data_IF_844573487494
#
_entry.id   IF_844573487494
#
_cell.length_a   1.000
_cell.length_b   1.000
_cell.length_c   1.000
_cell.angle_alpha   90.00
_cell.angle_beta   90.00
_cell.angle_gamma   90.00
#
_symmetry.space_group_name_H-M   'P 1'
#
loop_
_entity.id
_entity.type
_entity.pdbx_description
1 polymer ?
#
# COMPACT_ATOMS: atom_id res chain seq x y z
N UNK A 1 -15.45 -33.97 13.98
CA UNK A 1 -15.73 -33.00 12.95
C UNK A 1 -16.18 -32.39 13.28
N UNK A 2 -16.71 -31.64 14.61
CA UNK A 2 -17.84 -30.61 15.09
C UNK A 2 -17.13 -29.32 15.12
N UNK A 3 -15.76 -29.26 15.84
CA UNK A 3 -14.86 -28.23 16.21
C UNK A 3 -14.09 -27.76 14.63
N UNK A 4 -13.65 -28.67 13.36
CA UNK A 4 -13.27 -27.74 12.57
C UNK A 4 -14.75 -26.59 11.55
N UNK A 5 -15.71 -27.50 11.89
CA UNK A 5 -16.83 -26.64 11.15
C UNK A 5 -16.88 -25.01 12.23
N UNK A 6 -16.99 -25.65 13.64
CA UNK A 6 -16.84 -23.86 14.56
C UNK A 6 -15.42 -23.17 14.12
N UNK A 7 -14.50 -23.75 13.96
CA UNK A 7 -13.19 -22.60 13.69
C UNK A 7 -13.62 -21.89 11.96
N UNK A 8 -14.33 -22.85 10.89
CA UNK A 8 -14.73 -22.26 9.59
C UNK A 8 -16.04 -21.27 9.92
N UNK A 9 -16.31 -21.14 11.06
CA UNK A 9 -17.39 -20.08 11.18
C UNK A 9 -16.81 -18.86 11.65
N UNK A 10 -15.69 -18.35 11.96
CA UNK A 10 -15.23 -17.67 12.76
C UNK A 10 -14.47 -16.71 11.67
N UNK A 11 -14.39 -17.35 10.72
CA UNK A 11 -13.96 -16.50 9.30
C UNK A 11 -14.81 -15.50 8.64
N UNK A 12 -16.34 -16.08 9.06
CA UNK A 12 -17.47 -14.84 8.70
C UNK A 12 -17.43 -13.40 9.84
N UNK A 13 -16.63 -13.64 11.03
CA UNK A 13 -16.87 -12.21 11.67
C UNK A 13 -15.66 -11.31 11.09
N UNK A 14 -15.06 -11.48 10.41
CA UNK A 14 -14.28 -11.15 9.42
C UNK A 14 -14.53 -10.35 8.56
N UNK A 15 -15.59 -10.26 7.77
CA UNK A 15 -16.59 -9.61 6.93
C UNK A 15 -17.17 -8.49 7.83
N UNK A 16 -17.28 -8.06 9.26
CA UNK A 16 -17.83 -6.81 10.03
C UNK A 16 -16.34 -5.63 10.12
N UNK A 17 -15.26 -6.18 9.59
CA UNK A 17 -14.21 -4.69 9.88
C UNK A 17 -14.33 -4.76 8.18
N UNK A 18 -13.60 -5.56 7.57
CA UNK A 18 -13.77 -5.67 6.16
C UNK A 18 -15.10 -4.89 5.04
N UNK A 19 -16.41 -4.86 5.55
CA UNK A 19 -17.55 -4.43 5.15
C UNK A 19 -17.51 -2.58 5.85
N UNK A 20 -16.77 -2.50 7.25
CA UNK A 20 -17.10 -1.26 7.90
C UNK A 20 -15.93 -0.57 7.12
N UNK A 21 -14.56 -1.07 6.97
CA UNK A 21 -13.42 -0.15 6.47
C UNK A 21 -13.39 0.18 5.09
N UNK A 22 -14.52 -0.87 4.09
CA UNK A 22 -15.12 -0.20 2.64
C UNK A 22 -16.04 0.66 2.69
N UNK A 23 -16.94 0.72 3.48
CA UNK A 23 -17.92 1.79 3.74
C UNK A 23 -17.24 3.03 4.26
N UNK A 24 -16.11 2.82 5.08
CA UNK A 24 -15.80 4.45 5.34
C UNK A 24 -14.97 4.93 4.32
N UNK A 25 -13.86 3.69 3.56
CA UNK A 25 -13.25 4.44 2.22
C UNK A 25 -14.28 5.25 1.86
N UNK A 26 -15.03 4.76 1.19
CA UNK A 26 -16.13 5.39 0.49
C UNK A 26 -16.56 6.85 0.76
N UNK A 27 -17.21 6.58 2.23
CA UNK A 27 -17.31 8.07 2.62
C UNK A 27 -16.43 9.24 2.15
N UNK A 28 -14.90 9.02 2.95
CA UNK A 28 -13.97 9.45 2.62
C UNK A 28 -13.58 9.88 1.12
N UNK A 29 -13.91 9.30 -0.11
CA UNK A 29 -13.76 9.56 -1.29
C UNK A 29 -15.01 10.81 -1.73
N UNK A 30 -16.32 10.43 -1.00
CA UNK A 30 -17.34 11.20 -1.27
C UNK A 30 -16.59 12.45 -0.55
N UNK A 31 -16.66 12.40 0.44
CA UNK A 31 -16.22 13.60 1.04
C UNK A 31 -15.06 14.59 0.67
N UNK A 32 -13.99 13.93 0.62
CA UNK A 32 -12.63 14.62 -0.43
C UNK A 32 -13.21 14.92 -1.63
N UNK A 33 -14.14 14.35 -2.47
CA UNK A 33 -14.73 14.76 -3.34
C UNK A 33 -15.20 15.92 -3.50
N UNK A 34 -16.41 16.02 -2.58
CA UNK A 34 -17.22 17.10 -1.88
C UNK A 34 -16.26 18.47 -1.56
N UNK A 35 -15.12 18.20 -0.78
CA UNK A 35 -14.63 19.24 -0.62
C UNK A 35 -13.28 19.67 -1.74
N UNK A 36 -12.87 19.00 -2.85
CA UNK A 36 -12.45 19.11 -4.28
C UNK A 36 -13.27 20.02 -4.88
N UNK A 37 -14.42 19.55 -5.13
CA UNK A 37 -15.39 20.47 -6.16
C UNK A 37 -16.08 21.80 -5.24
N UNK A 38 -15.60 22.02 -3.92
CA UNK A 38 -16.22 23.33 -3.46
C UNK A 38 -14.98 24.33 -3.22
N UNK A 39 -13.58 23.38 -2.97
CA UNK A 39 -12.21 24.47 -3.97
C UNK A 39 -11.81 24.45 -4.56
N UNK A 40 -12.55 23.80 -6.18
CA UNK A 40 -12.34 24.53 -7.14
C UNK A 40 -13.55 25.40 -7.74
N UNK A 41 -14.52 25.10 -7.42
CA UNK A 41 -15.16 26.72 -7.43
C UNK A 41 -15.36 27.72 -6.73
N UNK A 42 -14.81 27.84 -5.21
CA UNK A 42 -13.65 28.85 -4.68
C UNK A 42 -13.01 29.86 -5.70
N UNK A 43 -12.29 29.02 -6.26
CA UNK A 43 -11.11 29.00 -6.58
C UNK A 43 -11.23 29.91 -7.98
N UNK A 44 -11.98 29.43 -8.49
CA UNK A 44 -12.85 29.49 -10.31
C UNK A 44 -13.44 31.25 -10.11
N UNK A 45 -14.28 31.35 -8.65
CA UNK A 45 -15.37 32.41 -8.40
C UNK A 45 -14.25 33.45 -7.91
N UNK A 46 -13.40 33.24 -7.33
CA UNK A 46 -12.57 34.06 -6.59
C UNK A 46 -11.47 34.79 -6.91
N UNK A 47 -11.25 35.77 -8.25
CA UNK A 47 -10.55 36.23 -8.63
C UNK A 47 -9.78 37.60 -8.22
N UNK A 48 -9.88 37.78 -6.82
CA UNK A 48 -10.36 39.35 -6.00
C UNK A 48 -8.94 39.33 -5.10
N UNK A 49 -8.43 37.92 -4.20
CA UNK A 49 -7.93 38.45 -2.95
C UNK A 49 -6.95 38.03 -2.35
N UNK A 50 -5.78 38.84 -2.82
CA UNK A 50 -4.25 39.08 -1.71
C UNK A 50 -4.05 38.65 -0.78
N UNK A 51 -4.25 37.83 -0.24
CA UNK A 51 -4.01 36.93 1.08
C UNK A 51 -3.80 35.45 1.54
N UNK A 52 -4.75 34.84 0.19
CA UNK A 52 -5.49 33.29 0.54
C UNK A 52 -3.99 32.41 0.16
N UNK A 53 -2.65 32.69 -0.39
CA UNK A 53 -2.42 31.25 -0.86
C UNK A 53 -1.81 30.33 0.29
N UNK A 54 -1.40 31.02 1.55
CA UNK A 54 -1.08 29.84 2.46
C UNK A 54 -2.39 28.91 2.72
N UNK A 55 -3.30 29.48 2.70
CA UNK A 55 -4.74 28.85 3.24
C UNK A 55 -4.70 28.01 1.69
N UNK A 56 -4.60 28.13 0.93
CA UNK A 56 -5.11 27.23 -0.39
C UNK A 56 -4.30 26.32 -0.02
N UNK A 57 -2.98 25.74 0.00
CA UNK A 57 -1.88 25.34 0.07
C UNK A 57 -2.20 24.11 1.05
N UNK A 58 -3.14 24.78 2.51
CA UNK A 58 -3.57 24.02 3.41
C UNK A 58 -5.06 22.99 3.04
N UNK A 59 -5.76 23.84 2.65
CA UNK A 59 -6.86 23.31 2.04
C UNK A 59 -6.97 21.88 1.25
N UNK A 60 -5.91 22.32 0.09
CA UNK A 60 -5.85 21.46 -1.01
C UNK A 60 -4.93 19.95 -0.24
N UNK A 61 -3.70 20.53 0.69
CA UNK A 61 -3.43 19.13 1.38
C UNK A 61 -4.20 18.45 2.10
N UNK A 62 -4.78 19.00 3.07
CA UNK A 62 -6.05 18.12 3.55
C UNK A 62 -7.18 17.48 2.66
N UNK A 63 -7.44 17.50 1.60
CA UNK A 63 -8.13 16.79 0.70
C UNK A 63 -7.35 16.29 0.07
N UNK A 64 -6.24 16.12 -0.60
CA UNK A 64 -5.37 15.25 -0.93
C UNK A 64 -5.19 14.15 0.28
N UNK A 65 -4.99 14.37 1.60
CA UNK A 65 -4.92 13.59 2.50
C UNK A 65 -6.10 12.71 3.29
N UNK A 66 -7.17 13.21 2.62
CA UNK A 66 -8.38 12.54 2.73
C UNK A 66 -8.77 11.58 1.66
N UNK A 67 -8.28 11.65 0.71
CA UNK A 67 -8.05 10.79 -0.51
C UNK A 67 -7.04 9.47 -0.18
N UNK A 68 -5.85 10.09 0.36
CA UNK A 68 -5.12 8.92 0.66
C UNK A 68 -5.34 7.67 1.77
N UNK A 69 -6.10 8.45 2.83
CA UNK A 69 -6.63 7.77 4.25
C UNK A 69 -8.19 6.88 3.34
N UNK A 70 -8.77 7.35 2.66
CA UNK A 70 -9.63 6.19 1.85
C UNK A 70 -9.01 4.98 1.14
N UNK A 71 -8.28 5.48 0.47
CA UNK A 71 -7.59 4.14 -0.28
C UNK A 71 -6.73 3.31 0.40
N UNK A 72 -6.17 3.95 1.52
CA UNK A 72 -5.41 3.31 2.40
C UNK A 72 -6.34 2.04 3.05
N UNK A 73 -6.70 3.16 3.86
CA UNK A 73 -8.72 1.73 4.42
C UNK A 73 -8.95 1.17 3.35
N UNK A 74 -9.18 1.06 1.95
CA UNK A 74 -9.92 0.52 1.31
C UNK A 74 -8.98 -0.69 0.64
N UNK A 75 -7.22 -0.40 0.53
CA UNK A 75 -6.04 -1.43 0.43
C UNK A 75 -6.34 -2.22 1.63
N UNK A 76 -6.55 -1.86 2.67
CA UNK A 76 -6.47 -2.38 4.04
C UNK A 76 -8.12 -3.54 4.43
N UNK A 77 -9.06 -2.99 3.49
CA UNK A 77 -10.40 -3.86 3.48
C UNK A 77 -9.82 -5.20 2.88
N UNK A 78 -9.63 -4.77 1.62
CA UNK A 78 -9.11 -5.98 0.25
C UNK A 78 -7.99 -6.70 1.19
N UNK A 79 -6.89 -6.32 1.87
CA UNK A 79 -5.87 -7.24 2.62
C UNK A 79 -6.90 -8.01 3.70
N UNK A 80 -7.08 -7.45 4.48
CA UNK A 80 -8.40 -8.53 5.46
C UNK A 80 -9.34 -9.52 5.07
N UNK A 81 -9.44 -9.06 3.79
CA UNK A 81 -10.57 -10.06 3.06
C UNK A 81 -9.66 -11.32 2.42
N UNK A 82 -8.39 -10.64 1.57
CA UNK A 82 -8.01 -11.94 1.09
C UNK A 82 -6.91 -12.71 1.99
N UNK A 83 -6.88 -12.11 3.45
CA UNK A 83 -6.22 -13.13 4.29
C UNK A 83 -7.14 -14.05 4.80
N UNK A 84 -8.44 -13.35 5.14
CA UNK A 84 -9.01 -14.57 6.20
C UNK A 84 -10.24 -15.35 5.08
N UNK A 85 -10.31 -14.91 3.96
CA UNK A 85 -11.42 -15.44 2.93
C UNK A 85 -10.30 -16.24 1.68
N UNK A 86 -10.20 -15.05 0.96
CA UNK A 86 -9.52 -16.08 -0.14
C UNK A 86 -8.46 -14.97 -0.47
N UNK A 87 -7.83 -15.89 -1.41
CA UNK A 87 -7.01 -15.40 -2.32
C UNK A 87 -7.04 -14.60 -3.80
N UNK A 88 -7.76 -13.52 -3.78
CA UNK A 88 -7.68 -12.71 -5.15
C UNK A 88 -6.36 -12.58 -5.45
N UNK A 89 -6.60 -12.62 -6.99
CA UNK A 89 -5.40 -12.54 -8.06
C UNK A 89 -5.28 -11.01 -8.54
N UNK A 90 -4.38 -10.62 -7.33
CA UNK A 90 -4.34 -9.01 -7.47
C UNK A 90 -2.66 -9.02 -7.79
N UNK A 91 -2.23 -7.71 -8.37
CA UNK A 91 -0.83 -7.78 -8.76
C UNK A 91 -0.42 -7.34 -7.57
N UNK A 92 0.93 -7.98 -7.75
CA UNK A 92 1.85 -8.09 -6.61
C UNK A 92 2.17 -6.76 -5.60
N UNK A 93 1.71 -5.27 -6.13
CA UNK A 93 1.95 -3.89 -4.85
C UNK A 93 0.11 -4.03 -4.29
N UNK A 94 -0.56 -4.90 -4.56
CA UNK A 94 -1.86 -4.91 -3.97
C UNK A 94 -1.84 -6.06 -2.66
N UNK A 95 -0.74 -7.27 -3.15
CA UNK A 95 -0.69 -8.42 -2.25
C UNK A 95 -0.56 -8.01 -1.39
N UNK A 96 -1.18 -8.40 -0.02
CA UNK A 96 -1.30 -8.40 1.53
C UNK A 96 -1.18 -9.47 1.93
N UNK A 97 0.13 -9.93 2.21
CA UNK A 97 0.61 -11.41 2.44
C UNK A 97 0.36 -11.63 4.24
N UNK A 98 0.48 -10.83 5.17
CA UNK A 98 0.04 -10.86 6.53
C UNK A 98 -0.81 -9.79 7.37
N UNK A 99 -1.31 -9.94 8.23
CA UNK A 99 -1.64 -8.88 9.31
C UNK A 99 -0.55 -7.86 9.63
N UNK A 100 0.71 -8.61 9.98
CA UNK A 100 0.86 -7.75 10.57
C UNK A 100 1.89 -6.28 9.31
N UNK A 101 1.78 -6.80 7.81
CA UNK A 101 2.02 -5.96 6.82
C UNK A 101 0.91 -4.94 6.95
N UNK A 102 -0.21 -5.14 6.75
CA UNK A 102 -1.30 -4.56 7.69
C UNK A 102 -1.81 -3.47 8.41
N UNK A 103 -1.30 -3.81 9.70
CA UNK A 103 -1.13 -3.55 10.78
C UNK A 103 0.05 -2.00 10.57
N UNK A 104 1.06 -2.69 10.35
CA UNK A 104 2.84 -1.61 9.63
C UNK A 104 1.88 -0.26 8.71
N UNK A 105 1.03 -0.62 7.28
CA UNK A 105 0.46 0.18 6.91
C UNK A 105 -0.25 1.35 7.44
N UNK A 106 -0.84 0.76 8.60
CA UNK A 106 -2.55 1.77 9.09
C UNK A 106 -1.47 2.23 9.75
N UNK A 107 -0.62 1.98 10.52
CA UNK A 107 0.30 2.87 11.71
C UNK A 107 1.07 3.86 10.86
N UNK A 108 1.68 3.41 9.63
CA UNK A 108 2.64 4.29 8.79
C UNK A 108 1.74 5.35 8.50
N UNK A 109 0.19 5.36 8.44
CA UNK A 109 -0.76 6.37 7.78
C UNK A 109 -0.62 7.18 8.72
N UNK A 110 -1.19 6.72 10.36
CA UNK A 110 -1.26 7.60 11.08
C UNK A 110 -0.11 8.48 11.72
N UNK A 111 0.90 8.02 11.31
CA UNK A 111 2.32 8.90 11.24
C UNK A 111 1.94 10.09 10.14
N UNK A 112 1.52 9.76 9.26
CA UNK A 112 1.42 11.01 7.79
C UNK A 112 0.89 11.80 8.44
N UNK A 113 -0.72 10.93 8.82
CA UNK A 113 -1.78 11.95 9.32
C UNK A 113 -1.29 12.84 10.61
N UNK A 114 -0.70 12.28 11.39
CA UNK A 114 -0.02 13.56 12.41
C UNK A 114 0.95 14.39 11.45
N UNK A 115 1.54 14.05 10.76
CA UNK A 115 2.21 14.88 9.98
C UNK A 115 1.92 16.17 8.71
N UNK A 116 0.88 15.73 8.76
CA UNK A 116 -0.13 16.34 7.43
C UNK A 116 -0.77 17.43 8.43
N UNK A 117 -1.06 17.30 9.58
CA UNK A 117 -2.15 18.15 10.57
C UNK A 117 -1.27 18.72 11.05
N UNK A 118 -0.06 18.50 11.38
CA UNK A 118 1.37 19.72 11.76
C UNK A 118 1.62 20.31 10.53
N UNK A 119 1.56 20.22 9.91
CA UNK A 119 1.91 21.37 8.86
C UNK A 119 0.60 22.11 8.50
N UNK A 120 -0.05 21.87 8.45
CA UNK A 120 -1.58 22.86 8.65
C UNK A 120 -1.64 23.96 9.97
N UNK A 121 -0.87 23.47 11.06
CA UNK A 121 -0.99 24.19 12.14
C UNK A 121 0.18 25.30 11.75
N UNK A 122 1.35 24.68 11.42
CA UNK A 122 3.02 25.51 11.18
C UNK A 122 2.67 26.58 9.95
N UNK A 123 1.56 26.50 9.34
CA UNK A 123 1.00 27.27 7.91
C UNK A 123 0.22 28.31 8.23
N UNK A 124 -0.87 27.62 9.21
CA UNK A 124 -1.66 29.01 9.98
C UNK A 124 -1.23 30.14 10.67
N UNK A 125 0.36 30.04 11.04
CA UNK A 125 0.43 31.41 11.73
C UNK A 125 0.23 31.52 12.67
N UNK A 126 -1.06 31.03 13.69
CA UNK A 126 -1.48 31.28 14.53
C UNK A 126 -0.97 30.69 15.74
N UNK A 127 0.02 31.71 16.82
CA UNK A 127 0.71 31.80 17.93
C UNK A 127 2.01 31.81 18.29
N UNK A 128 2.54 32.71 19.18
CA UNK A 128 3.88 32.44 19.26
C UNK A 128 4.44 31.49 20.21
N UNK A 129 3.86 30.47 20.32
CA UNK A 129 4.35 29.13 20.90
C UNK A 129 4.48 27.61 19.88
N UNK A 130 4.99 28.27 18.28
CA UNK A 130 5.41 26.98 17.51
C UNK A 130 6.01 25.92 18.12
N UNK A 131 6.80 25.82 19.08
CA UNK A 131 8.11 25.45 19.52
C UNK A 131 7.21 24.33 19.96
N UNK A 132 6.07 24.54 21.27
CA UNK A 132 5.34 23.46 21.93
C UNK A 132 4.50 22.34 20.76
N UNK A 133 4.07 23.00 20.44
CA UNK A 133 3.00 22.31 19.29
C UNK A 133 4.32 21.12 18.46
N UNK A 134 5.22 21.85 18.02
CA UNK A 134 6.33 21.10 17.26
C UNK A 134 6.53 19.92 18.13
N UNK A 135 6.59 20.32 19.57
CA UNK A 135 7.34 18.86 20.59
C UNK A 135 5.79 18.06 20.54
N UNK A 136 4.73 18.59 20.83
CA UNK A 136 3.42 18.07 20.69
C UNK A 136 3.35 16.71 20.12
N UNK A 137 3.30 17.00 18.34
CA UNK A 137 3.40 16.47 17.14
C UNK A 137 4.46 15.67 17.05
N UNK A 138 6.10 16.22 17.45
CA UNK A 138 7.26 15.50 17.27
C UNK A 138 7.63 13.99 17.81
N UNK A 139 6.60 13.94 19.34
CA UNK A 139 6.71 13.11 20.34
C UNK A 139 5.76 11.75 19.37
N UNK A 140 4.69 11.73 19.23
CA UNK A 140 3.87 10.44 18.49
C UNK A 140 5.09 9.87 17.59
N UNK A 141 5.13 11.40 16.45
CA UNK A 141 5.28 10.66 15.10
C UNK A 141 6.67 9.89 15.47
N UNK A 142 7.89 10.51 16.30
CA UNK A 142 8.42 9.22 16.75
C UNK A 142 8.78 8.29 17.25
N UNK A 143 7.52 8.11 18.06
CA UNK A 143 7.42 6.84 18.87
C UNK A 143 6.89 6.04 17.51
N UNK A 144 5.76 6.33 16.90
CA UNK A 144 5.25 5.80 15.49
C UNK A 144 6.06 5.10 15.09
N UNK A 145 7.25 6.21 14.64
CA UNK A 145 8.20 5.86 13.86
C UNK A 145 9.51 4.71 13.95
N UNK A 146 9.58 4.53 15.14
CA UNK A 146 10.91 3.94 16.00
C UNK A 146 9.82 2.07 15.77
N UNK A 147 8.22 2.13 16.00
CA UNK A 147 7.83 1.44 15.96
C UNK A 147 7.64 0.31 15.27
N UNK A 148 7.45 1.30 13.84
CA UNK A 148 7.71 0.69 12.58
C UNK A 148 8.92 0.03 12.32
N UNK A 149 9.72 1.18 12.42
CA UNK A 149 11.43 0.64 11.98
C UNK A 149 11.66 -0.83 13.28
N UNK A 150 11.22 -0.63 14.22
CA UNK A 150 11.37 -1.99 14.65
C UNK A 150 10.39 -3.55 14.25
N UNK A 151 9.14 -3.15 13.83
CA UNK A 151 8.63 -4.31 13.46
C UNK A 151 9.22 -4.48 11.91
N UNK A 152 9.21 -3.46 10.95
CA UNK A 152 9.45 -3.97 9.98
C UNK A 152 10.79 -4.23 9.64
N UNK A 153 11.97 -4.07 10.02
CA UNK A 153 13.05 -5.16 10.21
C UNK A 153 13.13 -6.65 10.62
N UNK A 154 11.64 -7.31 11.15
CA UNK A 154 11.42 -8.31 11.04
C UNK A 154 10.73 -9.06 10.05
N UNK A 155 10.46 -8.53 9.43
CA UNK A 155 9.68 -8.93 7.78
C UNK A 155 11.02 -9.01 7.15
N UNK A 156 11.42 -8.16 7.20
CA UNK A 156 12.85 -7.79 5.76
C UNK A 156 13.86 -9.33 6.04
N UNK A 157 13.70 -9.67 7.22
CA UNK A 157 14.53 -10.65 7.31
C UNK A 157 14.35 -11.84 7.22
N UNK A 158 13.19 -12.23 6.90
CA UNK A 158 11.92 -13.33 7.07
C UNK A 158 11.82 -13.56 5.03
N UNK A 159 12.14 -12.22 4.39
CA UNK A 159 12.44 -12.47 2.49
C UNK A 159 13.65 -12.97 2.17
N UNK A 160 14.94 -12.20 3.34
CA UNK A 160 16.43 -12.23 2.45
C UNK A 160 16.50 -14.12 2.69
N UNK A 161 16.04 -14.21 3.58
CA UNK A 161 16.88 -16.04 4.03
C UNK A 161 16.06 -16.89 3.27
N UNK A 162 15.88 -16.95 1.97
CA UNK A 162 14.96 -17.97 0.82
C UNK A 162 16.15 -18.21 0.27
N UNK A 163 16.67 -19.45 0.58
CA UNK A 163 17.41 -19.83 -0.49
C UNK A 163 16.33 -20.91 -1.75
N UNK A 164 16.74 -20.08 -2.68
CA UNK A 164 15.50 -20.30 -3.95
C UNK A 164 15.46 -19.77 -4.86
N UNK A 165 16.35 -19.04 -5.43
CA UNK A 165 16.75 -18.73 -7.18
C UNK A 165 18.25 -18.77 -7.26
N UNK A 166 19.17 -18.42 -6.76
CA UNK A 166 20.90 -18.95 -7.22
C UNK A 166 20.86 -20.12 -7.04
N UNK A 167 20.59 -21.15 -6.14
CA UNK A 167 21.12 -22.16 -5.96
C UNK A 167 20.31 -23.04 -6.92
N UNK A 168 19.25 -22.99 -6.85
CA UNK A 168 18.10 -23.52 -8.13
C UNK A 168 18.60 -23.24 -9.35
N UNK A 169 19.58 -21.84 -10.02
CA UNK A 169 19.70 -21.67 -11.33
C UNK A 169 21.00 -22.16 -11.36
N UNK A 170 21.77 -22.32 -10.33
CA UNK A 170 23.37 -22.80 -10.93
C UNK A 170 22.90 -24.86 -10.92
N UNK A 171 22.44 -25.28 -10.27
CA UNK A 171 21.70 -27.10 -10.45
C UNK A 171 21.23 -27.01 -11.83
N UNK A 172 20.47 -26.33 -12.13
CA UNK A 172 19.47 -26.54 -13.42
C UNK A 172 20.51 -26.18 -14.28
N UNK A 173 21.37 -25.19 -13.97
CA UNK A 173 22.75 -24.59 -15.59
C UNK A 173 23.14 -26.17 -15.92
N UNK A 174 23.76 -26.41 -14.51
CA UNK A 174 25.06 -27.47 -15.04
C UNK A 174 23.73 -28.68 -15.26
N UNK A 175 22.82 -29.49 -14.59
CA UNK A 175 21.73 -30.42 -15.08
C UNK A 175 21.64 -29.89 -16.90
N UNK A 176 21.41 -29.25 -17.32
CA UNK A 176 21.12 -28.50 -18.52
C UNK A 176 22.34 -28.59 -19.36
N UNK A 177 23.43 -28.52 -18.73
CA UNK A 177 25.14 -28.69 -19.49
C UNK A 177 25.74 -29.84 -19.89
N UNK A 178 24.94 -31.02 -18.93
CA UNK A 178 24.93 -32.06 -19.33
C UNK A 178 24.17 -32.79 -20.25
N UNK A 179 22.72 -32.81 -19.98
CA UNK A 179 22.00 -32.83 -21.43
C UNK A 179 22.33 -32.89 -22.55
N UNK A 180 23.25 -31.25 -22.75
CA UNK A 180 23.28 -30.48 -24.16
C UNK A 180 24.39 -31.70 -24.34
N UNK A 181 25.42 -32.00 -23.67
CA UNK A 181 26.49 -32.49 -24.23
C UNK A 181 26.45 -33.86 -24.63
N UNK A 182 25.65 -34.79 -23.58
CA UNK A 182 24.98 -35.94 -23.97
C UNK A 182 24.06 -35.64 -25.45
N UNK A 183 23.21 -35.03 -25.32
CA UNK A 183 22.49 -34.78 -26.69
C UNK A 183 23.20 -34.69 -27.88
N UNK A 184 24.51 -33.91 -27.85
CA UNK A 184 25.10 -33.97 -29.11
C UNK A 184 26.12 -34.51 -29.25
N UNK A 185 26.46 -35.33 -28.19
CA UNK A 185 26.97 -37.09 -28.54
C UNK A 185 26.02 -38.04 -29.03
N UNK A 186 24.27 -37.85 -28.88
CA UNK A 186 23.50 -38.74 -29.88
C UNK A 186 23.17 -38.40 -31.14
N UNK A 187 23.36 -37.45 -31.24
CA UNK A 187 23.36 -36.68 -32.81
C UNK A 187 22.27 -36.25 -33.31
N UNK A 188 20.88 -35.98 -31.98
CA UNK A 188 19.64 -35.41 -32.28
C UNK A 188 19.61 -34.24 -32.55
N UNK A 189 18.80 -34.19 -33.85
CA UNK A 189 18.71 -32.46 -34.71
C UNK A 189 18.05 -31.69 -33.71
N UNK A 190 18.63 -30.12 -34.03
CA UNK A 190 17.63 -29.38 -33.05
C UNK A 190 16.72 -29.29 -33.59
N UNK A 191 15.12 -29.11 -32.69
CA UNK A 191 13.63 -28.62 -33.57
C UNK A 191 14.30 -26.93 -33.44
N UNK A 192 13.23 -26.28 -34.54
CA UNK A 192 13.31 -25.28 -34.18
C UNK A 192 12.13 -24.53 -33.26
N UNK A 193 12.96 -23.59 -32.02
CA UNK A 193 11.59 -23.37 -31.52
C UNK A 193 11.02 -22.13 -32.30
N UNK A 194 9.63 -22.63 -33.15
CA UNK A 194 9.10 -21.40 -33.23
C UNK A 194 9.11 -20.30 -32.68
N UNK A 195 9.52 -18.85 -32.70
CA UNK A 195 8.82 -18.25 -31.80
C UNK A 195 7.46 -17.27 -32.82
N UNK A 196 6.61 -17.85 -32.01
CA UNK A 196 5.16 -16.92 -32.39
C UNK A 196 5.00 -15.34 -31.90
N UNK A 197 5.46 -14.91 -33.48
CA UNK A 197 4.83 -13.29 -32.57
C UNK A 197 3.92 -13.24 -32.76
N UNK A 198 3.35 -12.65 -31.21
CA UNK A 198 1.87 -12.12 -31.30
C UNK A 198 2.59 -11.00 -32.04
N UNK A 199 1.60 -10.60 -32.95
CA UNK A 199 1.79 -9.09 -33.78
C UNK A 199 1.08 -8.32 -32.68
N UNK A 200 1.69 -7.16 -32.92
CA UNK A 200 1.72 -6.04 -32.08
C UNK A 200 1.08 -5.24 -33.42
N UNK A 201 -0.39 -5.14 -33.72
CA UNK A 201 -0.66 -4.23 -35.10
C UNK A 201 -1.30 -2.40 -34.64
N UNK A 202 -0.24 -2.09 -35.39
CA UNK A 202 -0.77 -0.65 -35.15
C UNK A 202 -1.72 -0.26 -36.07
N UNK A 203 -2.65 0.64 -35.86
CA UNK A 203 -3.55 1.32 -36.32
C UNK A 203 -3.83 2.53 -35.28
#
# INVERSE_FOLDING_TARGET
>A
MKVVRFIAGMRYFVLIPVIGLAITAGILFIKGGIDLLDFLYEMIAGIGEMDTKSTIIIELVEIVHLFLVGTVLFITSFGLYQLFIQPLPLPAWLEINDIEELELNLVGLTAVVLAVNFLSVVLEQHEDNLALYGIGYALPIAALSYFIKVRSKTIDNGKENLPASSEINSQVSEANRVLYKKRNEAGIPKYPFKEEKTGKKEK
#
